data_IF_092852569734
#
_entry.id   IF_092852569734
#
_cell.length_a   1.000
_cell.length_b   1.000
_cell.length_c   1.000
_cell.angle_alpha   90.00
_cell.angle_beta   90.00
_cell.angle_gamma   90.00
#
_symmetry.space_group_name_H-M   'P 1'
#
loop_
_entity.id
_entity.type
_entity.pdbx_description
1 polymer ?
#
# COMPACT_ATOMS: atom_id res chain seq x y z
N UNK A 1 -1.12 5.48 9.36
CA UNK A 1 -1.46 5.67 7.82
C UNK A 1 -0.51 4.65 7.09
N UNK A 2 0.84 3.79 7.18
CA UNK A 2 1.07 2.97 6.09
C UNK A 2 0.03 1.83 6.11
N UNK A 3 0.02 1.06 7.17
CA UNK A 3 -1.22 0.15 7.44
C UNK A 3 -2.50 0.28 6.48
N UNK A 4 -2.91 1.58 6.51
CA UNK A 4 -4.29 1.82 5.56
C UNK A 4 -3.71 1.82 4.56
N UNK A 5 -3.02 2.41 3.46
CA UNK A 5 -2.48 2.79 2.57
C UNK A 5 -2.20 1.06 1.81
N UNK A 6 -1.54 0.17 2.36
CA UNK A 6 -1.56 -1.29 2.27
C UNK A 6 -2.61 -2.06 2.26
N UNK A 7 -4.24 -1.65 3.32
CA UNK A 7 -4.73 -2.42 3.03
C UNK A 7 -6.12 -1.83 2.46
N UNK A 8 -6.25 -1.05 2.04
CA UNK A 8 -7.14 -0.09 0.95
C UNK A 8 -6.28 -0.89 -0.72
N UNK A 9 -4.86 -0.30 -0.93
CA UNK A 9 -4.60 -0.92 -2.18
C UNK A 9 -4.61 -2.36 -2.14
N UNK A 10 -4.79 -3.11 -1.30
CA UNK A 10 -4.44 -4.35 -1.41
C UNK A 10 -3.34 -5.19 -1.99
N UNK A 11 -2.64 -4.12 -2.03
CA UNK A 11 -0.72 -4.49 -2.71
C UNK A 11 0.12 -5.18 -1.98
N UNK A 12 0.75 -5.54 -2.13
CA UNK A 12 1.82 -6.51 -2.33
C UNK A 12 2.67 -5.39 -0.84
N UNK A 13 2.94 -5.29 0.57
CA UNK A 13 3.61 -4.02 1.50
C UNK A 13 4.94 -3.52 0.49
N UNK A 14 5.80 -4.06 -0.68
CA UNK A 14 7.31 -3.93 -0.85
C UNK A 14 6.44 -3.14 -1.79
N UNK A 15 5.45 -2.70 -2.18
CA UNK A 15 4.59 -2.22 -3.60
C UNK A 15 4.67 -0.56 -2.71
N UNK A 16 4.30 -0.66 -1.96
CA UNK A 16 3.48 0.67 -0.82
C UNK A 16 4.92 0.95 0.06
N UNK A 17 6.16 0.54 0.37
CA UNK A 17 7.07 0.94 0.45
C UNK A 17 7.98 1.52 -0.66
N UNK A 18 7.56 1.43 -1.84
CA UNK A 18 8.81 1.87 -2.59
C UNK A 18 7.61 3.21 -3.56
N UNK A 19 6.80 3.69 -2.56
CA UNK A 19 5.61 4.30 -3.49
C UNK A 19 6.43 6.25 -2.71
N UNK A 20 6.02 6.86 -3.86
CA UNK A 20 6.39 7.85 -3.88
C UNK A 20 5.81 9.01 -4.17
N UNK A 21 6.20 10.26 -3.14
CA UNK A 21 4.79 11.28 -3.58
C UNK A 21 4.51 11.47 -5.06
N UNK A 22 5.30 11.74 -6.35
CA UNK A 22 5.24 11.73 -7.28
C UNK A 22 4.26 11.09 -8.06
N UNK A 23 3.87 9.73 -7.31
CA UNK A 23 2.74 8.75 -8.15
C UNK A 23 1.67 8.84 -7.27
N UNK A 24 1.30 9.60 -6.30
CA UNK A 24 -0.29 10.13 -5.94
C UNK A 24 -0.53 11.66 -5.92
N UNK A 25 -1.74 11.50 -6.82
CA UNK A 25 -2.54 12.72 -7.16
C UNK A 25 -3.84 12.81 -5.84
N UNK A 26 -3.46 13.22 -4.98
CA UNK A 26 -4.45 13.89 -4.36
C UNK A 26 -5.65 14.41 -4.87
N UNK A 27 -5.70 15.29 -5.31
CA UNK A 27 -6.89 15.72 -6.37
C UNK A 27 -7.69 14.99 -7.16
N UNK A 28 -6.86 14.34 -7.57
CA UNK A 28 -7.62 13.06 -8.70
C UNK A 28 -7.96 11.98 -7.56
N UNK A 29 -7.59 11.53 -6.62
CA UNK A 29 -7.49 10.54 -5.68
C UNK A 29 -7.33 9.42 -6.34
N UNK A 30 -6.24 9.32 -6.88
CA UNK A 30 -5.36 8.52 -7.65
C UNK A 30 -3.92 8.16 -7.41
N UNK A 31 -3.25 6.73 -6.95
CA UNK A 31 -2.44 6.48 -6.52
C UNK A 31 -1.54 5.35 -7.90
N UNK A 32 -0.32 5.70 -8.42
CA UNK A 32 0.13 4.61 -9.24
C UNK A 32 1.03 3.37 -8.58
N UNK A 33 0.96 2.70 -8.71
CA UNK A 33 2.20 1.53 -8.21
C UNK A 33 3.11 0.72 -9.51
N UNK A 34 4.31 1.40 -9.41
CA UNK A 34 5.52 1.33 -10.50
C UNK A 34 6.36 0.66 -10.29
N UNK A 35 6.45 0.79 -8.79
CA UNK A 35 8.13 0.31 -8.32
C UNK A 35 7.84 -0.71 -7.08
N UNK A 36 8.69 -1.68 -6.54
CA UNK A 36 8.60 -2.48 -5.54
C UNK A 36 10.20 -2.45 -4.97
N UNK A 37 9.87 -2.39 -3.06
CA UNK A 37 10.89 -2.46 -2.17
C UNK A 37 11.54 -4.38 -2.57
N UNK A 38 13.04 -4.16 -2.71
CA UNK A 38 13.46 -5.47 -2.44
C UNK A 38 14.23 -5.57 -1.45
N UNK A 39 14.43 -6.44 -1.06
CA UNK A 39 14.80 -6.86 0.92
C UNK A 39 15.96 -6.10 1.02
N UNK A 40 17.11 -5.50 0.44
CA UNK A 40 18.58 -4.69 0.48
C UNK A 40 17.89 -3.00 0.16
N UNK A 41 16.50 -3.01 0.00
CA UNK A 41 15.32 -1.50 -0.01
C UNK A 41 16.00 -1.01 -1.39
N UNK A 42 16.69 -1.61 -2.43
CA UNK A 42 16.83 -1.30 -3.86
C UNK A 42 15.43 -1.26 -5.07
N UNK A 43 15.08 -0.24 -5.57
CA UNK A 43 13.82 -0.41 -5.95
C UNK A 43 14.08 -0.99 -7.71
N UNK A 44 12.71 -2.22 -7.54
CA UNK A 44 12.84 -2.89 -8.69
C UNK A 44 11.10 -2.72 -9.02
N UNK A 45 11.20 -3.04 -10.28
CA UNK A 45 9.81 -3.91 -10.91
C UNK A 45 8.69 -4.34 -10.26
N UNK A 46 7.93 -3.93 -10.63
CA UNK A 46 6.58 -4.67 -9.98
C UNK A 46 6.82 -6.37 -10.79
N UNK A 47 5.75 -7.48 -10.20
CA UNK A 47 5.89 -8.51 -10.72
C UNK A 47 5.00 -8.63 -11.74
N UNK A 48 5.89 -8.95 -13.40
CA UNK A 48 5.51 -8.52 -14.32
C UNK A 48 5.46 -7.27 -14.56
N UNK A 49 6.34 -6.69 -14.33
CA UNK A 49 6.12 -5.19 -14.82
C UNK A 49 4.75 -4.60 -15.32
N UNK A 50 4.25 -4.17 -14.62
CA UNK A 50 2.49 -4.12 -14.51
C UNK A 50 2.96 -2.31 -13.74
N UNK A 51 2.34 -1.39 -14.23
CA UNK A 51 2.11 -0.28 -13.73
C UNK A 51 0.41 0.25 -13.43
N UNK A 52 0.37 -0.06 -12.53
CA UNK A 52 -1.56 -0.05 -12.16
C UNK A 52 -1.29 1.42 -11.56
N UNK A 53 -2.47 2.27 -11.81
CA UNK A 53 -3.18 3.41 -11.16
C UNK A 53 -4.73 2.92 -10.22
N UNK A 54 -4.65 3.06 -9.12
CA UNK A 54 -5.68 3.14 -7.84
C UNK A 54 -6.76 3.95 -8.06
N UNK A 55 -7.93 4.37 -8.43
CA UNK A 55 -8.36 5.20 -7.81
C UNK A 55 -8.80 4.83 -5.86
N UNK A 56 -8.56 5.85 -4.95
CA UNK A 56 -8.02 5.32 -3.80
C UNK A 56 -9.91 6.74 -3.36
N UNK A 57 -10.33 6.07 -2.17
CA UNK A 57 -11.35 6.43 -1.05
C UNK A 57 -10.90 8.11 -1.15
N UNK A 58 -11.83 8.80 -0.31
CA UNK A 58 -11.54 10.36 0.18
C UNK A 58 -11.15 10.51 1.52
N UNK A 59 -11.94 8.61 2.34
CA UNK A 59 -11.16 8.40 3.91
C UNK A 59 -9.69 8.34 3.44
N UNK A 60 -8.87 7.63 2.34
CA UNK A 60 -7.41 7.46 2.01
C UNK A 60 -6.67 8.74 1.94
N UNK A 61 -7.23 9.85 0.48
CA UNK A 61 -6.67 10.36 0.52
C UNK A 61 -7.05 12.06 1.32
N UNK A 62 -7.43 11.55 2.33
CA UNK A 62 -7.61 12.86 3.66
C UNK A 62 -5.99 12.27 4.50
N UNK A 63 -5.91 11.20 4.85
CA UNK A 63 -5.16 10.29 5.64
C UNK A 63 -3.63 10.98 4.87
N UNK A 64 -3.56 10.50 4.03
CA UNK A 64 -2.77 10.72 2.57
C UNK A 64 -2.29 12.30 2.82
N UNK A 65 -3.06 12.84 3.02
CA UNK A 65 -3.08 14.52 2.48
C UNK A 65 -2.74 15.07 4.33
N UNK A 66 -3.02 14.17 5.31
CA UNK A 66 -2.79 14.62 6.60
C UNK A 66 -1.59 14.53 6.83
N UNK A 67 -1.11 13.16 6.51
CA UNK A 67 0.51 12.54 6.50
C UNK A 67 1.29 13.42 5.65
N UNK A 68 1.09 13.92 4.66
CA UNK A 68 1.90 14.37 3.55
C UNK A 68 2.47 15.41 4.52
N UNK A 69 1.55 16.36 5.18
CA UNK A 69 1.96 17.95 5.96
C UNK A 69 2.61 17.38 7.20
N UNK A 70 2.20 16.58 8.12
CA UNK A 70 2.54 15.64 9.21
C UNK A 70 4.60 15.43 8.70
N UNK A 71 4.80 14.63 7.65
CA UNK A 71 5.79 14.57 7.42
C UNK A 71 7.13 15.92 6.89
N UNK A 72 6.20 16.72 6.07
CA UNK A 72 7.11 18.24 5.65
C UNK A 72 7.19 18.58 7.49
N UNK A 73 6.57 18.33 8.70
CA UNK A 73 7.16 19.39 9.98
C UNK A 73 8.12 17.78 10.13
N UNK A 74 8.13 16.79 10.33
CA UNK A 74 9.48 15.86 10.88
C UNK A 74 10.52 16.09 10.09
N UNK A 75 10.60 15.98 8.93
CA UNK A 75 12.20 16.66 8.26
C UNK A 75 12.49 17.85 7.91
N UNK A 76 11.86 19.18 8.48
CA UNK A 76 12.21 20.14 8.35
C UNK A 76 12.48 20.46 9.98
N UNK A 77 12.48 19.71 10.86
CA UNK A 77 13.90 19.41 12.00
C UNK A 77 14.40 18.66 11.70
N UNK A 78 15.00 18.22 10.90
CA UNK A 78 16.35 17.66 10.07
C UNK A 78 16.82 18.14 9.14
N UNK A 79 16.55 19.88 8.52
CA UNK A 79 16.84 20.19 7.35
C UNK A 79 16.97 19.93 6.43
N UNK A 80 15.93 18.77 6.18
CA UNK A 80 15.36 18.24 4.88
C UNK A 80 13.95 19.17 4.52
N UNK A 81 14.08 19.01 3.41
CA UNK A 81 12.99 19.50 2.31
C UNK A 81 12.28 18.15 1.32
N UNK A 82 10.93 18.11 2.20
CA UNK A 82 9.93 17.09 1.47
C UNK A 82 9.90 17.21 -0.27
N UNK A 83 10.48 16.66 -1.02
CA UNK A 83 9.98 16.62 -2.24
C UNK A 83 9.33 15.65 -2.82
N UNK A 84 8.63 15.62 -4.13
CA UNK A 84 7.90 14.77 -4.74
C UNK A 84 8.51 13.26 -5.20
N UNK A 85 9.92 13.31 -5.35
CA UNK A 85 10.49 12.16 -5.46
C UNK A 85 10.78 11.57 -4.10
N UNK A 86 10.77 11.97 -2.96
CA UNK A 86 10.56 11.30 -1.80
C UNK A 86 9.69 10.42 -1.53
N UNK A 87 9.77 9.19 -1.04
CA UNK A 87 9.41 7.74 -0.52
C UNK A 87 8.34 8.55 0.22
N UNK A 88 6.92 7.91 0.43
CA UNK A 88 5.68 8.51 1.13
C UNK A 88 5.93 7.97 2.74
N UNK A 89 6.37 6.48 2.68
CA UNK A 89 7.32 5.97 3.99
C UNK A 89 8.48 5.94 4.20
N UNK A 90 9.06 6.66 5.35
CA UNK A 90 10.28 6.30 5.89
C UNK A 90 10.57 6.39 7.24
N UNK A 91 11.54 6.09 7.99
CA UNK A 91 11.63 5.89 8.92
C UNK A 91 13.41 6.42 9.08
N UNK A 92 14.09 6.10 10.60
CA UNK A 92 15.59 6.61 11.02
C UNK A 92 15.40 5.16 11.16
N UNK A 93 16.86 4.64 10.72
CA UNK A 93 17.28 3.24 10.76
C UNK A 93 18.13 3.30 11.64
N UNK A 94 19.13 2.34 12.20
CA UNK A 94 19.39 1.40 13.50
C UNK A 94 20.73 2.26 13.55
N UNK A 95 21.60 3.05 12.26
CA UNK A 95 22.43 3.45 11.78
C UNK A 95 22.32 5.55 11.89
N UNK A 96 20.80 5.44 12.38
CA UNK A 96 20.96 6.99 12.45
C UNK A 96 20.23 7.73 11.39
N UNK A 97 20.52 7.25 10.29
CA UNK A 97 20.01 7.80 8.81
C UNK A 97 18.57 7.86 8.86
N UNK A 98 18.54 9.58 8.76
CA UNK A 98 17.08 9.72 8.87
C UNK A 98 16.34 9.91 7.25
N UNK A 99 14.91 9.49 7.13
CA UNK A 99 14.36 9.32 6.02
C UNK A 99 14.67 8.16 4.94
N UNK A 100 15.19 7.38 5.73
CA UNK A 100 15.28 5.79 4.78
C UNK A 100 14.07 5.27 4.55
N UNK A 101 14.43 4.60 3.74
CA UNK A 101 13.12 3.39 2.78
C UNK A 101 12.90 2.51 3.91
N UNK A 102 11.54 2.21 4.13
CA UNK A 102 11.35 0.95 5.30
C UNK A 102 12.02 -0.24 5.05
N UNK A 103 12.77 -1.38 6.46
CA UNK A 103 12.98 -2.31 5.81
C UNK A 103 12.21 -3.41 5.66
N UNK A 104 12.25 -4.50 4.89
CA UNK A 104 11.29 -5.55 4.25
C UNK A 104 10.11 -5.83 5.71
N UNK A 105 10.96 -6.06 6.71
CA UNK A 105 9.93 -6.46 7.99
C UNK A 105 9.36 -5.00 8.79
N UNK A 106 9.43 -4.00 8.32
CA UNK A 106 8.65 -3.00 9.07
C UNK A 106 7.09 -3.10 9.52
N UNK A 107 6.62 -3.63 8.42
CA UNK A 107 5.18 -3.74 9.06
C UNK A 107 4.70 -5.04 9.71
N UNK A 108 5.78 -6.02 9.49
CA UNK A 108 4.98 -7.18 9.95
C UNK A 108 5.81 -6.86 11.31
N UNK A 109 6.27 -6.49 11.77
CA UNK A 109 7.23 -5.90 13.26
C UNK A 109 6.43 -5.21 14.35
N UNK A 110 5.58 -4.51 13.13
CA UNK A 110 4.50 -3.26 13.69
C UNK A 110 3.11 -3.81 14.27
N UNK A 111 2.76 -5.25 13.15
CA UNK A 111 1.93 -5.90 13.05
C UNK A 111 1.78 -7.15 14.75
N UNK A 112 3.62 -7.49 14.95
CA UNK A 112 3.83 -8.05 16.06
C UNK A 112 3.63 -7.62 16.85
N UNK A 113 4.18 -6.28 16.86
CA UNK A 113 3.36 -4.81 18.66
C UNK A 113 2.23 -4.73 18.53
N UNK A 114 1.23 -5.00 18.05
CA UNK A 114 -0.13 -4.96 18.61
C UNK A 114 -0.49 -6.41 18.53
N UNK A 115 -0.45 -7.07 17.92
CA UNK A 115 -1.00 -8.45 18.66
C UNK A 115 -0.19 -9.01 19.87
N UNK A 116 1.19 -8.45 20.39
CA UNK A 116 1.51 -8.75 21.93
C UNK A 116 1.07 -7.24 22.55
N UNK A 117 0.38 -6.58 22.45
CA UNK A 117 -0.19 -5.52 23.41
C UNK A 117 -1.58 -5.74 23.39
N UNK A 118 -2.24 -6.63 22.51
CA UNK A 118 -3.96 -7.16 22.47
C UNK A 118 -3.95 -8.54 21.98
N UNK A 119 -3.89 -9.33 22.79
CA UNK A 119 -3.64 -10.95 22.80
C UNK A 119 -5.35 -11.80 22.39
N UNK A 120 -5.91 -11.30 22.31
CA UNK A 120 -7.38 -11.31 22.24
C UNK A 120 -6.93 -11.24 20.29
N UNK A 121 -6.36 -10.57 19.56
CA UNK A 121 -6.53 -10.80 17.89
C UNK A 121 -5.95 -12.02 17.41
N UNK A 122 -6.58 -12.39 16.60
CA UNK A 122 -6.12 -13.46 15.82
C UNK A 122 -4.75 -12.81 14.96
N UNK A 123 -3.52 -13.59 15.01
CA UNK A 123 -2.78 -13.60 14.42
C UNK A 123 -3.09 -13.39 12.68
N UNK A 124 -2.43 -12.21 12.69
CA UNK A 124 -2.65 -11.72 11.67
C UNK A 124 -1.14 -11.04 10.31
N UNK A 125 -0.41 -10.87 9.04
CA UNK A 125 0.47 -10.50 8.46
C UNK A 125 -0.39 -9.93 7.30
N UNK A 126 0.51 -8.76 6.77
CA UNK A 126 -0.14 -8.13 5.43
C UNK A 126 -0.33 -8.92 4.59
N UNK A 127 -0.34 -10.24 4.51
CA UNK A 127 -0.23 -10.59 3.30
C UNK A 127 -1.60 -11.46 4.02
N UNK A 128 -1.97 -12.08 4.63
CA UNK A 128 -3.03 -12.63 5.33
C UNK A 128 -4.15 -11.46 5.06
N UNK A 129 -3.83 -10.19 5.61
CA UNK A 129 -5.06 -8.84 5.84
C UNK A 129 -5.41 -8.71 3.95
N UNK A 130 -4.33 -9.17 3.34
CA UNK A 130 -4.83 -8.69 2.01
C UNK A 130 -5.54 -9.92 1.58
N UNK A 131 -5.45 -11.11 1.81
CA UNK A 131 -6.34 -12.19 1.48
C UNK A 131 -7.64 -12.04 2.24
N UNK A 132 -7.53 -11.44 3.29
CA UNK A 132 -8.93 -11.38 4.03
C UNK A 132 -9.69 -10.15 3.50
N UNK A 133 -9.38 -8.56 2.99
CA UNK A 133 -9.86 -8.50 1.89
C UNK A 133 -10.44 -8.61 0.55
N UNK A 134 -9.88 -9.83 0.19
CA UNK A 134 -10.43 -10.31 -0.82
C UNK A 134 -12.05 -11.02 -0.66
N UNK A 135 -11.29 -11.89 0.21
CA UNK A 135 -12.60 -13.25 0.84
C UNK A 135 -13.70 -11.76 1.43
N UNK A 136 -13.53 -10.55 2.05
CA UNK A 136 -14.33 -10.15 2.74
C UNK A 136 -15.42 -9.92 1.34
N UNK A 137 -14.72 -9.08 0.18
CA UNK A 137 -15.64 -8.51 -0.86
C UNK A 137 -16.12 -9.74 -1.51
N UNK A 138 -15.52 -10.68 -1.89
CA UNK A 138 -15.80 -12.12 -2.03
C UNK A 138 -17.36 -12.58 -1.52
N UNK A 139 -17.37 -12.78 -0.36
CA UNK A 139 -18.45 -12.79 0.81
C UNK A 139 -19.95 -11.42 0.50
N UNK A 140 -19.13 -10.49 0.23
CA UNK A 140 -20.26 -9.56 -0.22
C UNK A 140 -20.80 -9.24 -1.51
N UNK A 141 -20.42 -10.23 -2.17
CA UNK A 141 -21.40 -10.24 -4.01
C UNK A 141 -20.27 -9.77 -4.96
N UNK A 142 -19.48 -9.41 -4.69
CA UNK A 142 -18.06 -8.96 -5.77
C UNK A 142 -17.81 -10.26 -6.76
N UNK A 143 -17.47 -10.17 -7.65
CA UNK A 143 -17.20 -11.12 -8.48
C UNK A 143 -15.84 -11.73 -8.53
N UNK A 144 -15.31 -12.81 -8.93
CA UNK A 144 -13.85 -12.84 -8.73
C UNK A 144 -13.01 -12.24 -9.71
N UNK A 145 -13.60 -12.41 -10.88
CA UNK A 145 -13.11 -11.46 -12.48
C UNK A 145 -12.65 -10.19 -11.33
N UNK A 146 -13.70 -8.74 -10.73
CA UNK A 146 -13.42 -7.56 -10.24
C UNK A 146 -12.25 -7.71 -8.59
N UNK A 147 -12.41 -8.63 -8.34
CA UNK A 147 -11.87 -8.96 -7.47
C UNK A 147 -10.34 -9.00 -7.88
N UNK A 148 -10.24 -10.08 -8.74
CA UNK A 148 -8.97 -10.57 -9.59
C UNK A 148 -8.43 -8.77 -10.11
N UNK A 149 -8.86 -8.37 -10.78
CA UNK A 149 -8.51 -7.30 -11.46
C UNK A 149 -7.97 -6.25 -9.88
N UNK A 150 -8.78 -6.12 -8.90
CA UNK A 150 -8.01 -4.91 -7.93
C UNK A 150 -7.00 -5.36 -7.23
N UNK A 151 -7.04 -6.76 -6.94
CA UNK A 151 -5.45 -7.20 -6.22
C UNK A 151 -4.58 -7.05 -7.15
N UNK A 152 -4.71 -6.86 -8.57
CA UNK A 152 -3.50 -6.43 -9.00
C UNK A 152 -2.71 -7.63 -10.30
N UNK A 153 -3.47 -8.87 -9.32
CA UNK A 153 -3.15 -10.67 -9.82
C UNK A 153 -2.03 -11.21 -9.09
N UNK A 154 -2.50 -11.91 -7.96
CA UNK A 154 -1.80 -13.01 -6.78
C UNK A 154 -2.66 -13.78 -6.44
N UNK A 155 -2.41 -15.19 -6.83
CA UNK A 155 -1.44 -15.59 -7.58
C UNK A 155 -2.28 -17.32 -8.22
N UNK A 156 -1.43 -17.86 -9.04
CA UNK A 156 -1.61 -19.45 -9.41
C UNK A 156 -3.08 -19.44 -10.88
N UNK A 157 -3.52 -19.05 -12.14
CA UNK A 157 -3.72 -19.95 -12.91
C UNK A 157 -3.80 -19.36 -14.29
N UNK A 158 -4.13 -17.72 -14.20
CA UNK A 158 -4.36 -17.31 -15.42
C UNK A 158 -3.06 -16.62 -16.20
N UNK A 159 -2.47 -17.48 -16.78
CA UNK A 159 -1.73 -16.67 -18.28
C UNK A 159 -2.57 -15.62 -19.52
N UNK A 160 -2.51 -14.41 -18.91
CA UNK A 160 -3.24 -13.47 -19.86
C UNK A 160 -1.86 -12.55 -20.14
N UNK A 161 -1.21 -13.04 -21.11
CA UNK A 161 -0.57 -12.16 -22.14
C UNK A 161 -0.74 -10.41 -22.05
N UNK A 162 -0.60 -9.62 -20.96
CA UNK A 162 -0.67 -8.35 -20.91
C UNK A 162 -0.03 -7.88 -21.34
N UNK A 163 -0.51 -7.06 -22.86
CA UNK A 163 0.44 -6.12 -23.54
C UNK A 163 0.33 -4.95 -22.67
N UNK A 164 1.51 -4.44 -23.17
CA UNK A 164 1.86 -3.20 -22.15
C UNK A 164 1.03 -1.90 -21.91
N UNK A 165 0.21 -2.14 -21.18
CA UNK A 165 -0.73 -1.11 -21.06
C UNK A 165 -0.98 -1.05 -19.65
N UNK A 166 -0.89 0.09 -18.78
CA UNK A 166 -1.48 0.39 -17.35
C UNK A 166 -2.51 -0.33 -16.97
N UNK A 167 -2.39 -0.85 -15.87
CA UNK A 167 -4.29 -1.34 -15.40
C UNK A 167 -4.46 -0.04 -14.98
N UNK A 168 -5.92 -0.26 -14.38
CA UNK A 168 -6.99 0.90 -14.02
C UNK A 168 -7.60 0.48 -13.11
N UNK A 169 -7.15 0.44 -12.12
CA UNK A 169 -8.49 0.19 -10.71
C UNK A 169 -9.65 1.03 -10.48
N UNK A 170 -10.70 0.78 -10.31
CA UNK A 170 -11.61 1.98 -10.42
C UNK A 170 -11.90 1.96 -9.09
N UNK A 171 -12.45 0.63 -8.08
CA UNK A 171 -12.34 0.21 -6.67
C UNK A 171 -11.10 -0.49 -6.37
N UNK A 172 -10.05 0.18 -4.84
CA UNK A 172 -9.43 -1.01 -4.41
C UNK A 172 -9.95 -1.70 -3.42
N UNK A 173 -9.33 -2.83 -3.31
CA UNK A 173 -9.85 -4.30 -2.66
C UNK A 173 -10.17 -3.95 -1.21
N UNK A 174 -9.43 -3.30 -0.53
CA UNK A 174 -9.77 -2.63 0.78
C UNK A 174 -10.77 -1.64 0.76
N UNK A 175 -10.72 -0.88 0.27
CA UNK A 175 -12.37 0.11 -0.12
C UNK A 175 -13.50 -1.12 0.18
N UNK A 176 -13.91 -2.12 -1.07
CA UNK A 176 -14.95 -2.91 -1.42
C UNK A 176 -14.66 -3.34 0.14
N UNK A 177 -14.21 -3.95 1.16
CA UNK A 177 -13.97 -4.74 2.03
C UNK A 177 -14.78 -3.66 3.34
N UNK A 178 -13.78 -2.26 3.36
CA UNK A 178 -14.05 -1.21 4.33
C UNK A 178 -15.79 -0.86 4.35
N UNK A 179 -16.10 -0.45 3.41
CA UNK A 179 -17.33 -0.07 2.75
C UNK A 179 -18.37 -1.54 3.23
N UNK A 180 -18.13 -2.06 3.32
CA UNK A 180 -19.08 -3.44 3.72
C UNK A 180 -19.03 -3.99 5.08
N UNK A 181 -18.05 -3.46 5.68
CA UNK A 181 -17.41 -3.49 7.68
C UNK A 181 -18.09 -2.58 8.23
N UNK A 182 -18.97 -1.36 7.50
CA UNK A 182 -19.40 -0.39 8.27
C UNK A 182 -21.27 -0.12 8.19
N UNK A 183 -21.62 -1.61 8.21
CA UNK A 183 -23.10 -2.18 7.84
C UNK A 183 -23.05 -2.52 9.18
#
# INVERSE_FOLDING_TARGET
MLFYTTFFLGDRKSESYALQWKHINLKKQEIQLVKALDKYKNPKSTKGNKRTTFHIPIELTDLLCAWKKQQKLELAKFNIIQSDEQYVFTYIDTKGNVNSPLHADYLNNKMKSVERRHKELTHATPHKLRHTGATLAKQFGTSLEDISEALTHSDTLTTKTYVNTSNVIPMAVGEIAYRNLKK
#
